data_IF_573367944559
#
_entry.id   IF_573367944559
#
_cell.length_a   1.000
_cell.length_b   1.000
_cell.length_c   1.000
_cell.angle_alpha   90.00
_cell.angle_beta   90.00
_cell.angle_gamma   90.00
#
_symmetry.space_group_name_H-M   'P 1'
#
loop_
_entity.id
_entity.type
_entity.pdbx_description
1 polymer ?
#
# COMPACT_ATOMS: atom_id res chain seq x y z
N UNK A 1 35.56 -21.79 -28.23
CA UNK A 1 36.12 -21.39 -29.57
C UNK A 1 34.97 -20.62 -30.38
N UNK A 2 35.42 -19.19 -30.98
CA UNK A 2 33.95 -18.55 -31.31
C UNK A 2 33.24 -19.10 -32.55
N UNK A 3 32.41 -18.36 -33.23
CA UNK A 3 31.87 -19.03 -34.48
C UNK A 3 30.84 -17.94 -34.70
N UNK A 4 30.78 -17.03 -35.15
CA UNK A 4 30.06 -16.07 -35.05
C UNK A 4 29.18 -16.37 -36.16
N UNK A 5 27.91 -15.48 -36.44
CA UNK A 5 26.75 -15.25 -37.81
C UNK A 5 26.48 -13.45 -37.95
N UNK A 6 26.34 -13.28 -39.26
CA UNK A 6 26.89 -12.34 -39.79
C UNK A 6 25.59 -11.43 -39.93
N UNK A 7 26.16 -9.90 -40.31
CA UNK A 7 25.47 -8.58 -40.60
C UNK A 7 24.70 -8.62 -41.57
N UNK A 8 23.66 -8.13 -41.72
CA UNK A 8 23.28 -7.41 -43.24
C UNK A 8 22.62 -6.71 -43.16
N UNK A 9 23.50 -5.39 -43.61
CA UNK A 9 22.90 -3.84 -44.63
C UNK A 9 22.05 -2.61 -44.02
N UNK A 10 22.23 -1.93 -43.28
CA UNK A 10 22.90 -0.92 -43.93
C UNK A 10 21.92 -0.11 -45.35
N UNK A 11 21.90 1.33 -45.18
CA UNK A 11 21.17 2.28 -46.33
C UNK A 11 19.99 2.42 -46.09
N UNK A 12 18.98 3.40 -46.02
CA UNK A 12 19.37 4.89 -46.04
C UNK A 12 18.49 5.74 -45.29
N UNK A 13 19.13 6.93 -44.91
CA UNK A 13 19.08 8.73 -45.62
C UNK A 13 20.29 9.31 -44.92
N UNK A 14 20.61 9.78 -45.65
CA UNK A 14 21.63 10.86 -46.14
C UNK A 14 21.03 11.98 -44.94
N UNK A 15 21.74 12.63 -44.17
CA UNK A 15 22.85 14.44 -44.81
C UNK A 15 21.95 15.46 -43.84
N UNK A 16 22.31 16.06 -42.88
CA UNK A 16 22.14 17.42 -42.86
C UNK A 16 23.24 18.05 -42.02
N UNK A 17 24.61 17.92 -42.54
CA UNK A 17 25.48 18.86 -41.47
C UNK A 17 25.19 20.03 -41.01
N UNK A 18 24.64 20.77 -39.92
CA UNK A 18 24.30 21.90 -39.31
C UNK A 18 25.58 22.35 -39.21
N UNK A 19 25.68 23.45 -40.00
CA UNK A 19 26.94 24.15 -39.62
C UNK A 19 26.11 25.41 -38.65
N UNK A 20 27.05 25.19 -37.23
CA UNK A 20 26.69 26.52 -36.37
C UNK A 20 27.79 27.81 -36.79
N UNK A 21 27.09 28.44 -37.38
CA UNK A 21 27.04 29.80 -37.66
C UNK A 21 27.59 30.44 -36.20
N UNK A 22 28.64 30.93 -35.77
CA UNK A 22 29.15 31.55 -35.14
C UNK A 22 28.40 32.91 -35.24
N UNK A 23 27.16 33.47 -34.83
CA UNK A 23 26.87 34.23 -34.50
C UNK A 23 27.20 34.76 -33.04
N UNK A 24 28.20 35.66 -32.68
CA UNK A 24 28.09 36.65 -31.68
C UNK A 24 27.00 36.83 -31.14
N UNK A 25 26.23 35.94 -30.00
CA UNK A 25 25.06 36.57 -29.37
C UNK A 25 26.30 36.28 -27.67
N UNK A 26 26.33 37.34 -26.83
CA UNK A 26 27.05 37.58 -26.00
C UNK A 26 26.19 36.63 -24.76
N UNK A 27 26.49 34.86 -24.77
CA UNK A 27 25.44 34.27 -24.14
C UNK A 27 25.64 34.42 -22.52
N UNK A 28 25.16 35.55 -22.03
CA UNK A 28 25.22 35.58 -20.82
C UNK A 28 25.26 34.01 -19.76
N UNK A 29 26.27 33.70 -19.02
CA UNK A 29 25.74 32.65 -18.44
C UNK A 29 24.69 32.43 -17.51
N UNK A 30 24.06 31.38 -17.48
CA UNK A 30 23.12 31.00 -17.43
C UNK A 30 23.10 31.37 -15.94
N UNK A 31 22.39 32.24 -14.87
CA UNK A 31 22.89 32.33 -13.41
C UNK A 31 22.71 31.27 -12.95
N UNK A 32 22.80 30.31 -12.28
CA UNK A 32 22.34 29.19 -11.22
C UNK A 32 21.71 30.00 -10.39
N UNK A 33 19.98 29.14 -10.05
CA UNK A 33 18.70 29.68 -9.41
C UNK A 33 19.41 30.08 -8.26
N UNK A 34 19.03 31.26 -8.31
CA UNK A 34 19.01 32.43 -6.89
C UNK A 34 19.01 31.37 -5.51
N UNK A 35 20.11 31.19 -4.84
CA UNK A 35 19.08 30.70 -3.33
C UNK A 35 20.24 29.38 -3.09
N UNK A 36 21.25 28.72 -4.01
CA UNK A 36 21.64 27.40 -3.60
C UNK A 36 23.31 28.56 -3.14
N UNK A 37 23.55 28.00 -1.84
CA UNK A 37 24.81 28.84 -1.31
C UNK A 37 25.95 27.70 -1.93
N UNK A 38 26.97 28.45 -2.97
CA UNK A 38 27.87 27.65 -3.78
C UNK A 38 28.65 26.79 -1.80
N UNK A 39 28.65 25.80 -2.21
CA UNK A 39 29.07 24.73 -1.24
C UNK A 39 30.54 25.06 -0.91
N UNK A 40 30.82 25.03 0.45
CA UNK A 40 32.06 25.94 0.66
C UNK A 40 33.47 24.91 1.02
N UNK A 41 34.68 24.73 0.00
CA UNK A 41 35.83 23.71 0.62
C UNK A 41 35.81 23.47 1.97
N UNK A 42 35.22 23.86 3.11
CA UNK A 42 35.19 23.26 4.49
C UNK A 42 33.99 22.85 4.60
N UNK A 43 32.67 22.63 3.87
CA UNK A 43 31.78 22.24 4.37
C UNK A 43 32.08 20.76 3.19
N UNK A 44 32.09 20.99 2.39
CA UNK A 44 32.82 19.63 1.57
C UNK A 44 33.70 18.85 1.99
N UNK A 45 34.78 19.13 2.84
CA UNK A 45 35.88 18.54 3.82
C UNK A 45 35.38 18.16 4.92
N UNK A 46 34.27 18.86 5.56
CA UNK A 46 33.60 18.48 6.86
C UNK A 46 32.31 18.33 6.72
N UNK A 47 31.12 17.13 5.55
CA UNK A 47 30.18 17.51 5.72
C UNK A 47 28.98 17.36 6.49
N UNK A 48 27.95 18.09 6.72
CA UNK A 48 27.00 17.79 7.67
C UNK A 48 26.59 17.06 7.58
N UNK A 49 25.71 16.58 8.70
CA UNK A 49 25.19 15.28 9.19
C UNK A 49 24.05 14.91 7.84
N UNK A 50 23.06 15.56 7.31
CA UNK A 50 22.19 15.20 6.58
C UNK A 50 23.27 14.90 5.51
N UNK A 51 24.14 15.09 5.11
CA UNK A 51 25.20 14.63 3.83
C UNK A 51 25.50 12.97 4.36
N UNK A 52 25.61 12.55 5.56
CA UNK A 52 26.33 11.31 5.60
C UNK A 52 25.24 10.30 5.09
N UNK A 53 25.51 8.88 5.01
CA UNK A 53 24.98 8.06 4.46
C UNK A 53 24.12 7.16 6.19
N UNK A 54 23.07 6.62 5.59
CA UNK A 54 22.20 5.76 6.61
C UNK A 54 22.53 4.44 6.40
N UNK A 55 21.81 3.55 6.96
CA UNK A 55 22.17 2.22 6.58
C UNK A 55 20.71 1.57 7.43
N UNK A 56 19.94 0.52 6.53
CA UNK A 56 18.81 -0.33 7.32
C UNK A 56 19.91 -1.32 8.50
N UNK A 57 19.30 -1.02 9.31
CA UNK A 57 19.38 -2.45 10.94
C UNK A 57 18.68 -3.00 11.07
N UNK A 58 18.66 -4.36 10.45
CA UNK A 58 17.92 -5.61 10.64
C UNK A 58 18.14 -6.07 12.11
N UNK A 59 17.31 -5.95 13.18
CA UNK A 59 16.99 -6.30 13.83
C UNK A 59 16.31 -8.09 13.82
N UNK A 60 17.32 -8.59 13.68
CA UNK A 60 16.91 -10.09 12.73
C UNK A 60 16.28 -10.93 13.75
N UNK A 61 14.51 -11.23 13.51
CA UNK A 61 13.87 -11.83 14.63
C UNK A 61 13.73 -10.98 15.81
N UNK A 62 13.62 -9.69 15.99
CA UNK A 62 13.62 -8.85 16.92
C UNK A 62 14.27 -9.35 17.69
N UNK A 63 15.35 -9.50 17.86
CA UNK A 63 16.72 -10.42 18.70
C UNK A 63 17.58 -9.07 19.04
N UNK A 64 17.33 -8.42 19.80
CA UNK A 64 18.70 -7.88 20.00
C UNK A 64 19.35 -7.47 21.30
N UNK A 65 19.82 -7.38 21.83
CA UNK A 65 21.04 -6.98 23.03
C UNK A 65 21.57 -5.72 23.41
N UNK A 66 21.31 -5.10 24.20
CA UNK A 66 21.57 -3.34 24.53
C UNK A 66 22.95 -3.48 24.23
N UNK A 67 24.16 -3.76 24.82
CA UNK A 67 25.21 -3.83 24.81
C UNK A 67 25.49 -3.75 23.04
N UNK A 68 25.08 -4.83 22.64
CA UNK A 68 25.54 -4.71 21.26
C UNK A 68 25.02 -3.60 20.38
N UNK A 69 23.54 -3.50 20.87
CA UNK A 69 22.90 -1.56 20.29
C UNK A 69 23.60 -0.53 20.33
N UNK A 70 24.61 -0.59 21.89
CA UNK A 70 25.41 0.24 21.78
C UNK A 70 26.81 0.44 21.36
N UNK A 71 27.22 -0.73 20.86
CA UNK A 71 28.32 -0.74 20.31
C UNK A 71 28.61 -0.36 18.67
N UNK A 72 27.06 -0.99 17.89
CA UNK A 72 27.20 -0.79 16.74
C UNK A 72 27.01 0.33 16.09
N UNK A 73 26.02 1.96 17.12
CA UNK A 73 26.05 2.99 17.39
C UNK A 73 27.08 3.55 16.92
N UNK A 74 27.95 3.14 18.08
CA UNK A 74 29.24 3.50 18.55
C UNK A 74 30.53 3.68 16.77
N UNK A 75 30.36 2.60 16.60
CA UNK A 75 30.93 2.25 15.30
C UNK A 75 30.65 2.65 14.17
N UNK A 76 29.10 2.95 13.80
CA UNK A 76 28.55 3.99 12.94
C UNK A 76 29.42 5.23 13.22
N UNK A 77 29.25 5.77 14.37
CA UNK A 77 29.86 6.77 14.64
C UNK A 77 31.09 7.48 13.80
N UNK A 78 32.02 6.42 14.10
CA UNK A 78 33.71 5.98 14.65
C UNK A 78 33.62 6.35 12.72
N UNK A 79 33.32 5.41 12.08
CA UNK A 79 33.14 5.24 10.42
C UNK A 79 32.16 6.59 9.65
N UNK A 80 32.12 7.64 10.82
CA UNK A 80 31.29 8.23 10.35
C UNK A 80 30.06 8.47 9.52
N UNK A 81 28.94 7.70 9.92
CA UNK A 81 27.89 7.37 9.46
C UNK A 81 26.97 8.76 10.29
N UNK A 82 26.02 9.00 9.30
CA UNK A 82 24.89 9.84 10.02
C UNK A 82 24.00 9.40 10.97
N UNK A 83 23.84 7.55 11.50
CA UNK A 83 22.78 6.93 11.79
C UNK A 83 22.08 5.81 11.06
N UNK A 84 21.14 5.71 11.16
CA UNK A 84 21.08 4.32 10.95
C UNK A 84 19.25 4.35 10.52
N UNK A 85 18.68 3.00 10.02
CA UNK A 85 17.11 2.59 10.11
C UNK A 85 17.04 1.23 10.68
N UNK A 86 15.78 1.35 12.11
CA UNK A 86 15.71 0.02 13.05
C UNK A 86 14.54 -0.45 12.29
N UNK A 87 14.91 -1.76 11.72
CA UNK A 87 13.97 -2.58 11.13
C UNK A 87 14.21 -3.90 11.67
N UNK A 88 12.74 -4.00 12.55
CA UNK A 88 12.62 -5.39 12.63
C UNK A 88 11.84 -6.41 11.70
N UNK A 89 13.29 -7.68 11.51
CA UNK A 89 12.22 -8.17 10.34
C UNK A 89 12.74 -9.74 10.70
N UNK A 90 12.29 -10.91 9.85
CA UNK A 90 12.10 -11.77 9.96
C UNK A 90 13.64 -12.55 9.50
N UNK A 91 14.24 -13.85 9.89
CA UNK A 91 14.96 -14.15 9.24
C UNK A 91 14.06 -15.06 8.31
N UNK A 92 13.80 -15.36 7.16
CA UNK A 92 13.30 -15.55 6.13
C UNK A 92 13.98 -17.13 6.08
N UNK A 93 15.66 -17.09 6.18
CA UNK A 93 16.61 -18.34 6.50
C UNK A 93 17.27 -18.33 7.03
N UNK A 94 16.81 -19.37 8.73
CA UNK A 94 17.28 -19.72 9.61
C UNK A 94 17.53 -20.92 9.91
N UNK A 95 18.90 -21.69 8.98
CA UNK A 95 18.91 -23.05 8.96
C UNK A 95 20.01 -23.06 10.50
N UNK A 96 19.09 -24.72 11.23
CA UNK A 96 19.90 -24.36 12.53
C UNK A 96 19.19 -23.38 14.05
N UNK A 97 18.75 -22.77 13.28
CA UNK A 97 18.06 -22.02 14.56
C UNK A 97 18.91 -20.38 15.05
N UNK A 98 19.80 -19.78 13.98
CA UNK A 98 21.09 -19.73 14.75
C UNK A 98 20.80 -18.50 15.08
N UNK A 99 19.65 -17.84 14.83
CA UNK A 99 19.10 -16.38 14.68
C UNK A 99 17.76 -16.84 15.74
N UNK A 100 18.02 -16.13 17.17
CA UNK A 100 16.84 -16.90 18.26
C UNK A 100 15.43 -16.10 17.93
N UNK A 101 14.14 -16.55 18.53
CA UNK A 101 13.19 -15.38 18.33
C UNK A 101 13.20 -14.56 19.31
N UNK A 102 13.63 -13.09 19.25
CA UNK A 102 13.24 -11.96 19.74
C UNK A 102 11.80 -11.51 20.37
N UNK A 103 11.95 -10.50 21.08
CA UNK A 103 10.33 -9.79 21.55
C UNK A 103 9.54 -9.72 20.97
N UNK A 104 8.13 -9.11 20.48
CA UNK A 104 7.29 -9.00 19.61
C UNK A 104 7.50 -7.27 19.30
N UNK A 105 7.74 -6.85 18.22
CA UNK A 105 7.96 -5.71 17.69
C UNK A 105 6.73 -4.69 18.76
N UNK A 106 7.02 -3.60 19.29
CA UNK A 106 6.31 -2.57 20.01
C UNK A 106 5.89 -3.14 21.06
N UNK A 107 6.37 -4.29 22.09
CA UNK A 107 6.36 -4.91 23.19
C UNK A 107 7.60 -4.50 23.80
N UNK A 108 7.03 -4.11 25.08
CA UNK A 108 7.74 -3.62 26.26
C UNK A 108 9.31 -3.59 26.47
N UNK A 109 9.46 -5.02 25.72
CA UNK A 109 11.32 -5.56 25.28
C UNK A 109 11.86 -5.25 24.10
N UNK A 110 11.05 -4.62 22.97
CA UNK A 110 11.33 -4.08 22.19
C UNK A 110 11.17 -2.22 22.08
N UNK A 111 10.79 -2.09 22.68
CA UNK A 111 10.64 -0.27 23.46
C UNK A 111 11.29 0.08 23.92
N UNK A 112 11.64 -0.96 25.14
CA UNK A 112 13.13 -0.54 25.79
C UNK A 112 14.26 -0.55 24.79
N UNK A 113 14.45 -1.43 24.15
CA UNK A 113 15.97 -1.31 23.05
C UNK A 113 15.61 -0.23 22.10
N UNK A 114 14.56 0.39 21.52
CA UNK A 114 14.42 1.55 20.40
C UNK A 114 14.56 2.48 21.48
N UNK A 115 14.01 3.13 22.90
CA UNK A 115 14.18 3.95 23.52
C UNK A 115 15.85 4.34 23.92
N UNK A 116 16.44 2.97 24.18
CA UNK A 116 18.12 2.96 24.25
C UNK A 116 18.43 3.01 23.27
N UNK A 117 18.32 2.80 21.95
CA UNK A 117 18.92 3.19 20.78
C UNK A 117 19.09 4.83 20.85
N UNK A 118 17.20 5.45 20.58
CA UNK A 118 17.17 6.74 21.03
C UNK A 118 18.12 7.59 21.95
N UNK A 119 18.33 6.92 22.46
CA UNK A 119 19.31 7.74 24.17
C UNK A 119 20.69 7.99 23.43
N UNK A 120 21.18 6.61 22.69
CA UNK A 120 22.74 6.57 22.18
C UNK A 120 22.95 7.34 21.43
N UNK A 121 22.08 7.45 20.03
CA UNK A 121 21.74 8.23 19.05
C UNK A 121 22.01 9.21 19.25
N UNK A 122 20.86 10.23 20.45
CA UNK A 122 21.37 11.41 20.62
C UNK A 122 22.75 11.93 21.54
N UNK A 123 23.26 10.93 22.09
CA UNK A 123 24.39 11.21 23.04
C UNK A 123 26.02 11.12 22.05
N UNK A 124 25.40 10.35 21.29
CA UNK A 124 26.64 10.17 19.76
C UNK A 124 26.10 11.59 18.70
N UNK A 125 24.82 12.06 18.35
CA UNK A 125 24.85 12.55 17.81
C UNK A 125 24.48 12.15 16.42
N UNK A 126 23.57 11.42 16.10
CA UNK A 126 23.30 10.23 15.23
C UNK A 126 21.57 10.62 15.31
N UNK A 127 20.87 9.99 13.70
CA UNK A 127 20.01 10.33 13.18
C UNK A 127 19.22 8.98 13.60
N UNK A 128 18.01 8.72 13.69
CA UNK A 128 17.19 6.89 14.09
C UNK A 128 16.07 7.20 12.96
N UNK A 129 16.02 6.52 11.61
CA UNK A 129 14.62 5.99 11.29
C UNK A 129 13.84 4.82 12.11
N UNK A 130 12.58 4.37 12.14
CA UNK A 130 12.13 3.27 12.55
C UNK A 130 10.83 2.98 11.49
N UNK A 131 11.05 1.49 10.77
CA UNK A 131 10.41 0.69 10.39
C UNK A 131 8.83 0.85 11.13
N UNK A 132 7.77 1.29 10.17
CA UNK A 132 6.71 1.49 10.82
C UNK A 132 5.66 0.13 10.59
N UNK A 133 6.63 -1.48 10.73
CA UNK A 133 5.96 -2.43 10.80
C UNK A 133 7.00 -3.31 11.01
N UNK A 134 6.68 -4.66 11.70
CA UNK A 134 7.61 -5.83 12.22
C UNK A 134 7.51 -6.34 10.55
N UNK A 135 8.57 -6.44 9.61
CA UNK A 135 8.77 -6.38 8.18
C UNK A 135 7.73 -5.65 7.07
N UNK A 136 6.86 -6.23 6.39
CA UNK A 136 6.28 -5.13 5.61
C UNK A 136 5.04 -5.95 4.86
N UNK A 137 3.72 -5.38 4.56
CA UNK A 137 3.45 -3.96 3.96
C UNK A 137 2.88 -3.53 5.79
N UNK A 138 2.93 -2.38 5.93
CA UNK A 138 2.32 -1.45 7.05
C UNK A 138 1.56 -2.07 7.58
N UNK A 139 1.47 -2.54 8.83
CA UNK A 139 0.26 -3.46 9.85
C UNK A 139 0.97 -3.89 11.11
N UNK A 140 0.11 -5.24 11.72
CA UNK A 140 0.38 -5.66 13.03
C UNK A 140 -0.97 -6.21 13.51
N UNK A 141 -0.43 -6.75 14.60
CA UNK A 141 -1.32 -7.49 15.87
C UNK A 141 -2.53 -6.55 16.19
N UNK A 142 -2.25 -5.46 15.73
CA UNK A 142 -3.67 -4.51 16.43
C UNK A 142 -4.39 -3.95 15.46
N UNK A 143 -4.02 -4.63 13.98
CA UNK A 143 -5.38 -3.94 12.70
C UNK A 143 -6.12 -4.85 13.11
N UNK A 144 -7.34 -4.62 13.23
CA UNK A 144 -8.66 -5.32 13.45
C UNK A 144 -9.13 -5.66 12.08
N UNK A 145 -10.05 -6.81 11.64
CA UNK A 145 -11.15 -6.95 10.22
C UNK A 145 -11.20 -5.62 9.62
N UNK A 146 -12.01 -4.41 10.44
CA UNK A 146 -12.39 -3.12 9.89
C UNK A 146 -11.06 -2.67 9.26
N UNK A 147 -10.00 -2.64 9.68
CA UNK A 147 -8.96 -1.83 9.32
C UNK A 147 -8.04 -2.59 8.67
N UNK A 148 -8.12 -4.07 8.32
CA UNK A 148 -7.52 -4.84 7.45
C UNK A 148 -8.09 -4.61 5.97
N UNK A 149 -7.32 -5.21 5.08
CA UNK A 149 -7.15 -5.14 4.04
C UNK A 149 -8.35 -5.52 3.20
N UNK A 150 -9.12 -5.14 2.10
CA UNK A 150 -10.63 -5.85 1.63
C UNK A 150 -10.21 -5.38 0.37
N UNK A 151 -11.04 -6.47 -0.36
CA UNK A 151 -11.53 -6.48 -1.79
C UNK A 151 -13.03 -6.72 -2.08
N UNK A 152 -13.53 -6.51 -3.35
CA UNK A 152 -14.66 -7.12 -3.54
C UNK A 152 -14.44 -8.62 -4.07
N UNK A 153 -15.22 -9.38 -3.79
CA UNK A 153 -15.81 -10.82 -4.30
C UNK A 153 -16.97 -10.65 -4.76
N UNK A 154 -17.51 -11.83 -5.70
CA UNK A 154 -18.91 -12.24 -5.97
C UNK A 154 -18.95 -13.43 -6.55
N UNK A 155 -20.38 -13.44 -6.11
CA UNK A 155 -20.72 -15.07 -6.36
C UNK A 155 -22.17 -14.49 -7.80
N UNK A 156 -22.33 -15.68 -8.48
CA UNK A 156 -23.17 -15.90 -9.58
C UNK A 156 -24.19 -16.46 -9.39
N UNK A 157 -25.48 -16.36 -9.80
CA UNK A 157 -26.72 -17.36 -9.83
C UNK A 157 -27.17 -17.02 -11.08
N UNK A 158 -27.94 -18.16 -11.96
CA UNK A 158 -28.66 -17.99 -12.89
C UNK A 158 -30.14 -17.95 -12.42
N UNK A 159 -31.27 -17.17 -13.13
CA UNK A 159 -32.79 -17.18 -12.92
C UNK A 159 -33.06 -16.89 -14.29
N UNK A 160 -34.29 -18.01 -14.67
CA UNK A 160 -34.72 -17.82 -15.83
C UNK A 160 -36.42 -16.74 -15.45
N UNK A 161 -36.49 -16.20 -15.71
CA UNK A 161 -38.04 -15.25 -15.70
C UNK A 161 -39.33 -15.58 -17.20
N UNK A 162 -40.47 -15.42 -16.94
CA UNK A 162 -40.72 -13.97 -15.78
C UNK A 162 -41.55 -15.38 -14.87
N UNK A 163 -40.74 -15.07 -13.53
CA UNK A 163 -41.47 -15.97 -12.11
C UNK A 163 -40.55 -14.82 -10.69
N UNK A 164 -41.70 -15.01 -10.09
CA UNK A 164 -41.37 -14.94 -8.54
C UNK A 164 -40.18 -15.82 -7.95
N UNK A 165 -39.31 -15.14 -7.52
CA UNK A 165 -38.44 -16.22 -6.73
C UNK A 165 -37.66 -15.49 -5.24
N UNK A 166 -37.49 -16.17 -4.58
CA UNK A 166 -37.10 -16.67 -3.39
C UNK A 166 -36.25 -17.13 -3.07
N UNK A 167 -34.51 -17.11 -3.25
CA UNK A 167 -33.78 -17.98 -3.32
C UNK A 167 -32.20 -17.26 -2.85
N UNK A 168 -31.69 -18.27 -2.09
CA UNK A 168 -30.45 -18.21 -1.76
C UNK A 168 -29.38 -17.87 -2.26
N UNK A 169 -28.63 -16.35 -2.28
CA UNK A 169 -27.47 -16.31 -3.07
C UNK A 169 -26.28 -16.63 -2.07
N UNK A 170 -25.01 -17.54 -2.59
CA UNK A 170 -23.99 -18.06 -2.00
C UNK A 170 -23.47 -16.62 -1.57
N UNK A 171 -22.08 -17.18 -0.53
CA UNK A 171 -21.23 -16.35 -0.35
C UNK A 171 -20.14 -16.49 -1.40
N UNK A 172 -19.07 -15.69 -2.39
CA UNK A 172 -18.82 -16.25 -3.10
C UNK A 172 -17.22 -16.89 -1.99
N UNK A 173 -16.52 -17.41 -3.17
CA UNK A 173 -15.27 -18.29 -2.62
C UNK A 173 -13.98 -16.96 -2.08
N UNK A 174 -13.75 -17.32 -0.95
CA UNK A 174 -12.98 -16.54 -0.33
C UNK A 174 -11.75 -16.64 0.15
N UNK A 175 -10.64 -16.08 0.29
CA UNK A 175 -9.21 -16.05 0.98
C UNK A 175 -9.00 -17.27 1.71
N UNK A 176 -8.18 -18.03 1.45
CA UNK A 176 -7.56 -19.10 2.88
C UNK A 176 -7.67 -18.42 4.08
N UNK A 177 -6.61 -17.10 4.25
CA UNK A 177 -6.36 -16.38 5.12
C UNK A 177 -7.58 -15.39 5.44
N UNK A 178 -8.80 -15.00 4.70
CA UNK A 178 -9.90 -14.25 5.30
C UNK A 178 -10.41 -14.89 7.09
N UNK A 179 -10.42 -13.82 7.68
CA UNK A 179 -10.19 -13.46 8.99
C UNK A 179 -12.13 -14.05 9.35
N UNK A 180 -12.32 -14.95 10.41
CA UNK A 180 -13.41 -15.62 10.42
C UNK A 180 -13.53 -15.00 11.74
N UNK A 181 -15.11 -15.17 12.07
CA UNK A 181 -15.73 -15.54 13.39
C UNK A 181 -16.10 -16.89 13.77
N UNK A 182 -15.85 -17.38 14.77
CA UNK A 182 -16.50 -18.73 15.16
C UNK A 182 -17.10 -19.33 14.97
N UNK A 183 -18.17 -18.85 13.94
CA UNK A 183 -19.11 -19.80 12.98
C UNK A 183 -18.67 -19.60 11.69
N UNK A 184 -17.29 -19.29 11.86
CA UNK A 184 -16.68 -19.76 9.99
C UNK A 184 -17.48 -18.79 9.18
N UNK A 185 -18.18 -17.48 9.33
CA UNK A 185 -18.40 -16.31 8.88
C UNK A 185 -16.99 -15.51 8.72
N UNK A 186 -17.13 -14.84 7.25
CA UNK A 186 -16.16 -13.88 7.48
C UNK A 186 -15.99 -12.29 8.42
N UNK A 187 -14.79 -12.26 9.32
CA UNK A 187 -15.21 -11.53 10.62
C UNK A 187 -15.35 -10.09 10.04
N UNK A 188 -14.86 -9.47 8.60
CA UNK A 188 -15.72 -8.02 7.91
C UNK A 188 -16.38 -8.58 6.75
N UNK A 189 -17.76 -8.45 6.62
CA UNK A 189 -18.53 -8.36 5.56
C UNK A 189 -19.67 -7.25 5.27
N UNK A 190 -19.69 -6.97 3.98
CA UNK A 190 -20.49 -5.83 3.58
C UNK A 190 -21.08 -6.20 2.22
N UNK A 191 -22.47 -6.13 1.93
CA UNK A 191 -22.42 -6.25 0.31
C UNK A 191 -22.41 -4.76 -0.28
N UNK A 192 -22.14 -5.45 -1.17
CA UNK A 192 -21.38 -3.89 -1.82
C UNK A 192 -22.77 -3.67 -3.51
N UNK A 193 -23.12 -4.27 -3.83
CA UNK A 193 -24.61 -4.34 -4.88
C UNK A 193 -25.46 -5.93 -4.70
N UNK A 194 -26.11 -5.92 -5.53
CA UNK A 194 -27.06 -7.03 -6.36
C UNK A 194 -27.14 -6.83 -7.51
N UNK A 195 -26.64 -7.11 -8.43
CA UNK A 195 -27.14 -6.75 -9.73
C UNK A 195 -27.34 -8.10 -10.59
N UNK A 196 -28.49 -7.93 -11.69
CA UNK A 196 -29.10 -8.59 -12.44
C UNK A 196 -28.93 -8.33 -13.86
N UNK A 197 -28.10 -9.00 -14.33
CA UNK A 197 -27.64 -8.46 -15.53
C UNK A 197 -28.63 -9.62 -16.97
N UNK A 198 -28.94 -9.24 -18.00
CA UNK A 198 -29.31 -9.75 -18.85
C UNK A 198 -28.59 -11.14 -19.28
N UNK A 199 -29.06 -12.01 -20.10
CA UNK A 199 -27.75 -13.41 -20.27
C UNK A 199 -28.13 -13.34 -21.77
N UNK A 200 -29.61 -13.18 -22.02
CA UNK A 200 -29.85 -13.54 -23.94
C UNK A 200 -28.45 -12.57 -25.17
N UNK A 201 -27.84 -11.51 -24.19
CA UNK A 201 -26.76 -11.14 -25.19
C UNK A 201 -25.40 -11.83 -24.73
N UNK A 202 -25.40 -12.62 -24.00
CA UNK A 202 -23.84 -12.98 -23.04
C UNK A 202 -23.78 -12.45 -22.51
N UNK A 203 -22.56 -11.78 -21.95
CA UNK A 203 -21.30 -10.92 -21.05
C UNK A 203 -21.12 -9.54 -21.86
N UNK A 204 -22.27 -9.34 -22.13
CA UNK A 204 -22.09 -7.49 -22.58
C UNK A 204 -23.98 -7.26 -22.28
N UNK A 205 -23.97 -5.71 -22.50
CA UNK A 205 -24.81 -5.07 -21.80
C UNK A 205 -24.96 -3.62 -22.68
N UNK A 206 -25.74 -3.00 -23.54
CA UNK A 206 -25.74 -1.85 -23.59
C UNK A 206 -26.01 -0.77 -23.17
N UNK A 207 -25.86 -0.92 -22.08
CA UNK A 207 -26.07 0.21 -21.06
C UNK A 207 -26.22 -0.25 -19.66
N UNK A 208 -25.53 0.56 -18.64
CA UNK A 208 -25.39 0.23 -17.50
C UNK A 208 -27.21 0.29 -16.69
N UNK A 209 -28.05 0.61 -17.49
CA UNK A 209 -29.54 0.60 -16.98
C UNK A 209 -30.17 -0.59 -17.89
N UNK A 210 -29.47 -1.77 -18.03
CA UNK A 210 -29.99 -2.88 -18.47
C UNK A 210 -29.84 -3.52 -16.96
N UNK A 211 -28.71 -3.32 -16.26
CA UNK A 211 -28.58 -3.58 -15.20
C UNK A 211 -29.46 -3.54 -13.77
N UNK A 212 -29.96 -4.03 -13.22
CA UNK A 212 -31.33 -4.08 -12.36
C UNK A 212 -30.41 -4.50 -11.13
N UNK A 213 -30.50 -3.12 -9.82
CA UNK A 213 -30.08 -3.30 -8.72
C UNK A 213 -31.01 -4.07 -8.02
N UNK A 214 -30.79 -4.93 -7.60
CA UNK A 214 -31.49 -5.31 -6.43
C UNK A 214 -31.41 -5.89 -4.90
N UNK A 215 -30.37 -4.94 -4.93
CA UNK A 215 -29.76 -4.78 -3.39
C UNK A 215 -30.54 -4.88 -2.59
N UNK A 216 -32.06 -4.01 -2.59
CA UNK A 216 -33.00 -3.71 -1.81
C UNK A 216 -33.77 -4.58 -1.40
N UNK A 217 -33.56 -5.82 -2.35
CA UNK A 217 -34.82 -6.81 -2.82
C UNK A 217 -34.08 -8.19 -1.96
N UNK A 218 -32.59 -7.90 -1.49
CA UNK A 218 -31.90 -8.98 -0.72
C UNK A 218 -31.39 -8.37 0.49
N UNK A 219 -32.29 -9.71 1.22
CA UNK A 219 -31.91 -9.58 2.76
C UNK A 219 -31.54 -10.88 3.37
N UNK A 220 -30.83 -11.50 4.45
CA UNK A 220 -30.83 -12.06 5.07
C UNK A 220 -29.93 -13.50 4.30
N UNK A 221 -29.18 -12.83 3.17
CA UNK A 221 -28.78 -14.08 2.15
C UNK A 221 -29.89 -14.11 1.16
N UNK A 222 -30.85 -14.32 0.80
CA UNK A 222 -32.10 -14.63 0.29
C UNK A 222 -32.55 -13.18 -0.64
N UNK A 223 -32.50 -13.18 -1.37
CA UNK A 223 -33.21 -12.78 -2.72
C UNK A 223 -34.46 -13.14 -3.24
N UNK A 224 -35.50 -12.10 -3.16
CA UNK A 224 -37.00 -11.81 -2.93
C UNK A 224 -36.93 -10.99 -4.15
N UNK A 225 -37.34 -11.61 -5.47
CA UNK A 225 -37.25 -10.91 -7.17
C UNK A 225 -38.36 -11.20 -8.07
N UNK A 226 -39.30 -10.56 -8.41
CA UNK A 226 -40.71 -11.19 -9.35
C UNK A 226 -39.59 -10.53 -11.05
N UNK A 227 -38.75 -11.83 -11.39
CA UNK A 227 -37.92 -11.72 -12.44
C UNK A 227 -38.66 -11.29 -13.86
N UNK A 228 -38.50 -10.34 -14.54
CA UNK A 228 -38.70 -10.44 -16.23
C UNK A 228 -38.50 -11.33 -16.66
N UNK A 229 -39.65 -11.39 -17.80
CA UNK A 229 -38.83 -12.72 -19.04
C UNK A 229 -37.72 -12.16 -19.42
N UNK A 230 -36.94 -13.57 -19.26
CA UNK A 230 -35.58 -13.53 -19.86
C UNK A 230 -34.32 -14.13 -19.12
N UNK A 231 -33.32 -14.47 -19.68
CA UNK A 231 -32.31 -15.06 -18.36
C UNK A 231 -31.49 -14.11 -17.77
N UNK A 232 -30.91 -14.36 -16.57
CA UNK A 232 -30.38 -13.31 -15.79
C UNK A 232 -29.56 -14.01 -14.99
N UNK A 233 -28.30 -13.25 -15.08
CA UNK A 233 -26.95 -13.88 -14.40
C UNK A 233 -27.16 -12.34 -12.94
N UNK A 234 -27.63 -13.02 -11.48
CA UNK A 234 -27.54 -12.60 -10.56
C UNK A 234 -26.11 -12.22 -10.03
N UNK A 235 -25.19 -11.19 -9.82
CA UNK A 235 -24.53 -11.13 -8.93
C UNK A 235 -24.49 -10.34 -7.49
N UNK A 236 -23.95 -11.01 -6.71
CA UNK A 236 -24.14 -10.86 -5.06
C UNK A 236 -22.09 -10.06 -5.49
N UNK A 237 -21.99 -8.88 -4.89
CA UNK A 237 -20.55 -8.55 -4.68
C UNK A 237 -20.71 -8.41 -3.25
N UNK A 238 -19.79 -8.39 -2.94
CA UNK A 238 -19.47 -8.36 -1.60
C UNK A 238 -17.73 -8.03 -1.15
N UNK A 239 -17.68 -7.02 -0.21
CA UNK A 239 -16.41 -6.62 0.70
C UNK A 239 -16.47 -7.39 1.55
N UNK A 240 -14.90 -7.65 1.78
CA UNK A 240 -14.31 -8.68 3.06
C UNK A 240 -13.02 -8.66 2.86
N UNK A 241 -12.22 -8.84 3.68
CA UNK A 241 -10.84 -8.76 4.22
C UNK A 241 -10.42 -9.58 3.11
N UNK A 242 -9.64 -9.48 2.27
CA UNK A 242 -8.19 -10.29 1.64
C UNK A 242 -7.37 -11.07 2.11
N UNK A 243 -7.15 -11.20 3.71
CA UNK A 243 -6.73 -11.94 4.40
C UNK A 243 -5.14 -11.96 4.09
N UNK A 244 -4.56 -10.87 3.43
CA UNK A 244 -3.09 -10.77 3.24
C UNK A 244 -2.11 -10.46 4.88
N UNK A 245 -1.38 -11.19 5.54
CA UNK A 245 -0.54 -10.65 6.23
C UNK A 245 1.00 -10.26 5.97
N UNK A 246 1.27 -9.58 7.12
CA UNK A 246 2.83 -9.35 7.18
C UNK A 246 3.44 -10.22 6.79
N UNK A 247 4.39 -9.69 5.85
CA UNK A 247 5.71 -10.13 5.38
C UNK A 247 6.91 -9.48 6.01
N UNK A 248 7.73 -10.94 6.09
CA UNK A 248 8.60 -11.44 6.70
C UNK A 248 8.62 -10.36 8.13
N UNK A 249 7.75 -10.59 8.94
CA UNK A 249 7.43 -10.37 10.48
C UNK A 249 8.12 -11.05 10.94
N UNK A 250 8.83 -10.66 12.36
CA UNK A 250 9.52 -11.48 13.02
C UNK A 250 8.48 -12.59 13.75
N UNK A 251 8.88 -13.71 14.27
CA UNK A 251 8.59 -14.64 14.63
C UNK A 251 7.05 -14.45 15.77
N UNK A 252 7.46 -13.30 16.31
CA UNK A 252 6.62 -13.11 17.88
C UNK A 252 5.89 -11.64 17.13
N UNK A 253 6.09 -11.30 15.71
CA UNK A 253 5.29 -10.34 15.62
C UNK A 253 4.19 -10.66 14.07
N UNK A 254 3.17 -10.51 14.17
CA UNK A 254 1.93 -11.33 13.01
C UNK A 254 0.95 -10.31 13.22
N UNK A 255 0.11 -10.16 11.74
CA UNK A 255 -1.13 -9.43 12.26
C UNK A 255 -1.11 -9.54 10.15
N UNK A 256 -2.51 -8.81 9.76
CA UNK A 256 -2.77 -8.24 8.65
C UNK A 256 -2.39 -6.95 8.35
N UNK A 257 -2.31 -6.46 7.05
CA UNK A 257 -1.44 -5.53 6.71
C UNK A 257 -3.27 -4.27 6.93
N UNK A 258 -3.08 -3.56 7.04
CA UNK A 258 -4.00 -2.04 6.75
C UNK A 258 -4.23 -2.41 5.63
N UNK A 259 -5.99 -1.32 5.39
CA UNK A 259 -6.13 -1.39 4.13
C UNK A 259 -5.74 0.19 4.01
N UNK A 260 -4.71 0.09 2.75
CA UNK A 260 -4.29 1.09 2.31
C UNK A 260 -5.39 2.51 1.45
N UNK A 261 -6.61 1.80 1.47
CA UNK A 261 -7.37 2.76 1.06
C UNK A 261 -8.27 3.60 1.64
N UNK A 262 -8.22 3.23 2.90
CA UNK A 262 -8.98 3.95 4.51
C UNK A 262 -7.92 4.83 5.05
N UNK A 263 -7.89 6.21 5.09
CA UNK A 263 -7.07 6.93 6.23
C UNK A 263 -7.47 6.70 7.44
N UNK A 264 -8.30 6.39 7.80
CA UNK A 264 -8.53 5.86 9.43
C UNK A 264 -7.93 4.48 9.53
N UNK A 265 -7.99 3.87 9.22
CA UNK A 265 -6.76 2.74 9.04
C UNK A 265 -5.51 3.00 9.40
N UNK A 266 -5.29 4.02 8.51
CA UNK A 266 -3.80 4.97 8.27
C UNK A 266 -3.71 5.31 9.74
N UNK A 267 -4.04 6.09 10.12
CA UNK A 267 -4.28 7.00 11.36
C UNK A 267 -3.93 6.06 12.34
N UNK A 268 -5.12 4.77 12.76
CA UNK A 268 -4.88 3.94 13.87
C UNK A 268 -3.51 3.18 13.91
N UNK A 269 -2.92 3.13 12.58
CA UNK A 269 -1.70 2.33 12.69
C UNK A 269 -0.68 3.55 12.66
N UNK A 270 -0.69 4.65 12.66
CA UNK A 270 0.40 5.22 13.09
C UNK A 270 0.20 5.92 14.50
N UNK A 271 -1.04 6.25 14.99
CA UNK A 271 -1.36 6.54 16.24
C UNK A 271 -0.86 5.44 17.15
N UNK A 272 -1.03 4.33 16.86
CA UNK A 272 -0.86 3.13 17.67
C UNK A 272 0.23 2.94 17.75
N UNK A 273 1.59 3.00 17.00
CA UNK A 273 2.83 3.24 17.13
C UNK A 273 3.34 4.83 17.67
N UNK A 274 3.37 5.63 17.58
CA UNK A 274 3.83 6.86 18.42
C UNK A 274 3.11 6.69 19.82
N UNK A 275 1.82 6.52 19.95
CA UNK A 275 1.51 5.70 21.45
C UNK A 275 2.34 4.99 22.38
N UNK A 276 2.61 3.78 21.35
CA UNK A 276 3.36 3.03 22.29
C UNK A 276 4.81 3.37 22.34
N UNK A 277 5.39 4.28 21.23
CA UNK A 277 7.13 4.85 21.75
C UNK A 277 6.54 5.85 22.98
N UNK A 278 5.40 6.24 23.27
CA UNK A 278 5.22 7.35 24.39
C UNK A 278 5.62 8.65 24.77
N UNK A 279 5.97 9.11 23.63
CA UNK A 279 6.81 10.39 23.13
C UNK A 279 5.71 11.17 22.82
N UNK A 280 5.61 12.23 23.85
CA UNK A 280 5.26 13.50 23.07
C UNK A 280 5.65 14.31 21.94
N UNK A 281 5.02 15.50 21.16
CA UNK A 281 5.55 15.56 19.90
C UNK A 281 6.75 16.65 20.08
N UNK A 282 6.82 17.48 21.40
CA UNK A 282 7.61 18.05 21.67
C UNK A 282 9.17 17.12 21.90
N UNK A 283 8.42 15.95 22.88
CA UNK A 283 9.78 14.85 23.19
C UNK A 283 10.40 13.95 21.62
N UNK A 284 9.80 13.95 20.69
CA UNK A 284 9.92 13.40 19.78
C UNK A 284 11.14 14.50 18.88
N UNK A 285 10.59 15.53 18.80
CA UNK A 285 11.03 16.61 17.76
C UNK A 285 12.86 16.83 18.75
N UNK A 286 12.70 16.66 20.01
CA UNK A 286 14.11 16.63 20.62
C UNK A 286 14.77 15.52 20.76
N UNK A 287 14.15 14.34 20.01
CA UNK A 287 14.90 13.04 20.12
C UNK A 287 15.70 12.60 18.71
N UNK A 288 16.22 11.94 18.78
CA UNK A 288 16.76 10.93 18.19
C UNK A 288 16.11 10.38 16.83
N UNK A 289 15.21 9.90 16.87
CA UNK A 289 14.29 9.59 15.56
C UNK A 289 13.50 10.71 14.52
N UNK A 290 14.01 10.84 13.57
CA UNK A 290 13.93 11.18 12.69
C UNK A 290 12.75 11.30 11.16
N UNK A 291 12.78 10.17 11.13
CA UNK A 291 11.87 9.06 10.50
C UNK A 291 11.09 8.05 10.93
N UNK A 292 9.67 7.69 9.90
CA UNK A 292 9.31 6.20 9.80
C UNK A 292 9.27 5.76 8.76
N UNK A 293 9.39 4.66 8.29
CA UNK A 293 9.43 4.31 7.20
C UNK A 293 8.49 3.12 6.54
N UNK A 294 8.16 3.30 5.49
CA UNK A 294 7.11 2.12 5.00
C UNK A 294 7.59 1.97 3.54
N UNK A 295 8.39 0.41 3.93
CA UNK A 295 8.91 -0.61 2.65
C UNK A 295 8.23 -0.46 1.34
N UNK A 296 8.37 -1.01 0.42
CA UNK A 296 7.75 -1.32 -0.90
C UNK A 296 6.59 -1.97 -0.47
N UNK A 297 5.79 -1.61 -1.59
CA UNK A 297 4.12 -2.71 -1.16
C UNK A 297 4.07 -3.76 -2.06
N UNK A 298 3.74 -4.74 -1.70
CA UNK A 298 3.32 -6.32 -2.41
C UNK A 298 2.07 -6.61 -1.81
N UNK A 299 0.92 -5.93 -3.04
CA UNK A 299 -0.37 -6.30 -2.60
C UNK A 299 -0.82 -7.63 -3.60
N UNK A 300 -1.59 -8.55 -2.67
CA UNK A 300 -2.02 -9.63 -3.78
C UNK A 300 -2.92 -9.16 -4.90
N UNK A 301 -2.79 -10.01 -5.95
CA UNK A 301 -3.87 -9.63 -6.79
C UNK A 301 -5.84 -9.67 -6.49
N UNK A 302 -6.50 -8.67 -6.62
CA UNK A 302 -7.62 -8.25 -6.44
C UNK A 302 -8.13 -7.48 -6.76
N UNK A 303 -9.70 -7.31 -6.80
CA UNK A 303 -10.74 -5.73 -6.84
C UNK A 303 -10.46 -4.78 -5.43
N UNK A 304 -9.38 -4.70 -5.02
CA UNK A 304 -9.27 -3.17 -3.86
C UNK A 304 -10.45 -2.59 -3.91
N UNK A 305 -10.98 -2.32 -2.58
CA UNK A 305 -12.09 -1.75 -2.57
C UNK A 305 -12.48 -1.37 -0.80
N UNK A 306 -12.63 -0.05 -0.50
CA UNK A 306 -13.48 0.20 0.61
C UNK A 306 -14.51 0.95 0.96
N UNK A 307 -15.41 0.93 1.70
CA UNK A 307 -16.51 1.60 2.20
C UNK A 307 -16.95 2.82 1.11
N UNK A 308 -15.81 3.78 1.59
CA UNK A 308 -15.47 4.73 1.13
C UNK A 308 -15.00 4.77 -0.66
N UNK A 309 -15.01 4.13 -1.03
CA UNK A 309 -14.42 4.16 -2.42
C UNK A 309 -15.59 4.78 -3.53
N UNK A 310 -16.84 4.13 -3.65
CA UNK A 310 -18.20 4.57 -4.50
C UNK A 310 -18.33 6.12 -4.38
N UNK A 311 -18.29 6.93 -2.85
CA UNK A 311 -18.07 8.49 -2.87
C UNK A 311 -17.02 9.24 -3.68
N UNK A 312 -15.91 8.98 -3.30
CA UNK A 312 -14.74 9.29 -3.64
C UNK A 312 -14.43 9.06 -5.17
N UNK A 313 -14.71 7.91 -6.02
CA UNK A 313 -14.79 7.53 -6.95
C UNK A 313 -16.17 8.60 -7.82
N UNK A 314 -17.40 8.81 -7.31
CA UNK A 314 -18.12 9.41 -7.99
C UNK A 314 -18.05 10.99 -7.55
N UNK A 315 -16.82 11.66 -7.04
CA UNK A 315 -16.41 13.07 -6.87
C UNK A 315 -15.97 13.33 -7.51
N UNK A 316 -14.98 11.99 -7.86
CA UNK A 316 -13.26 12.18 -9.03
C UNK A 316 -14.31 12.51 -10.65
N UNK A 317 -14.93 11.17 -11.09
CA UNK A 317 -15.68 10.45 -12.05
C UNK A 317 -16.74 11.46 -12.52
N UNK A 318 -17.26 11.60 -11.56
CA UNK A 318 -18.72 12.07 -11.93
C UNK A 318 -19.96 11.04 -11.95
N UNK A 319 -20.06 10.12 -11.81
CA UNK A 319 -20.59 8.94 -11.90
C UNK A 319 -20.46 7.87 -10.62
N UNK A 320 -21.67 6.93 -10.79
CA UNK A 320 -21.26 5.78 -9.79
C UNK A 320 -20.89 4.49 -10.26
N UNK A 321 -19.50 3.87 -9.61
CA UNK A 321 -19.05 2.73 -10.21
C UNK A 321 -19.53 1.76 -9.65
N UNK A 322 -20.86 1.07 -8.57
CA UNK A 322 -21.76 0.30 -8.90
C UNK A 322 -21.91 -0.32 -9.93
N UNK A 323 -22.58 0.05 -10.56
CA UNK A 323 -23.23 -0.41 -11.68
C UNK A 323 -22.25 -0.91 -12.95
N UNK A 324 -21.33 -0.22 -12.78
CA UNK A 324 -19.82 -0.85 -13.92
C UNK A 324 -19.20 -1.97 -13.21
N UNK A 325 -19.54 -2.76 -11.88
CA UNK A 325 -18.90 -3.76 -11.54
C UNK A 325 -18.24 -4.82 -12.12
N UNK A 326 -19.86 -5.30 -13.00
CA UNK A 326 -19.52 -6.04 -14.32
C UNK A 326 -18.24 -6.00 -14.62
N UNK A 327 -17.90 -4.83 -15.18
CA UNK A 327 -16.52 -4.92 -16.40
C UNK A 327 -15.29 -5.33 -15.26
N UNK A 328 -15.65 -5.25 -13.90
CA UNK A 328 -14.11 -5.77 -13.15
C UNK A 328 -14.21 -7.18 -13.36
N UNK A 329 -15.30 -7.95 -13.52
CA UNK A 329 -15.66 -9.61 -13.73
C UNK A 329 -15.17 -9.93 -15.10
N UNK A 330 -15.07 -8.84 -16.18
CA UNK A 330 -15.12 -9.59 -17.25
C UNK A 330 -16.29 -8.99 -18.27
N UNK A 331 -17.50 -8.29 -18.05
CA UNK A 331 -18.47 -7.93 -19.16
C UNK A 331 -18.03 -6.81 -19.35
N UNK A 332 -18.05 -7.22 -20.73
CA UNK A 332 -18.31 -5.55 -21.77
C UNK A 332 -19.89 -4.66 -21.48
N UNK A 333 -19.63 -3.13 -20.49
CA UNK A 333 -20.75 -3.06 -20.51
C UNK A 333 -20.55 -1.45 -21.90
N UNK A 334 -21.86 -1.35 -22.75
CA UNK A 334 -21.58 -0.69 -23.80
C UNK A 334 -20.91 -1.11 -25.02
N UNK A 335 -19.78 -0.78 -24.37
CA UNK A 335 -18.81 -1.08 -25.34
C UNK A 335 -17.69 -1.35 -24.74
N UNK A 336 -16.39 -2.08 -26.21
CA UNK A 336 -15.04 -2.31 -25.34
C UNK A 336 -14.55 -0.98 -25.02
N UNK A 337 -14.75 -0.06 -25.83
CA UNK A 337 -13.51 1.46 -25.63
C UNK A 337 -14.12 1.77 -23.64
N UNK A 338 -15.48 1.63 -23.69
CA UNK A 338 -16.25 2.88 -22.78
C UNK A 338 -15.70 1.77 -21.67
N UNK A 339 -16.16 0.19 -21.69
CA UNK A 339 -15.57 -0.61 -20.46
C UNK A 339 -14.02 -0.71 -20.13
N UNK A 340 -13.20 -0.40 -20.83
CA UNK A 340 -11.72 -0.22 -21.07
C UNK A 340 -11.68 1.40 -20.23
N UNK A 341 -12.29 2.29 -20.54
CA UNK A 341 -12.36 3.22 -19.96
C UNK A 341 -12.73 3.18 -18.44
N UNK A 342 -13.64 2.97 -18.02
CA UNK A 342 -14.21 2.49 -16.75
C UNK A 342 -12.96 2.13 -15.70
N UNK A 343 -12.37 0.88 -16.58
CA UNK A 343 -11.74 0.41 -15.80
C UNK A 343 -10.61 0.60 -15.40
N UNK A 344 -10.12 2.00 -16.32
CA UNK A 344 -8.99 2.86 -16.16
C UNK A 344 -9.17 3.99 -15.34
N UNK A 345 -10.27 4.54 -15.59
CA UNK A 345 -10.60 5.39 -14.34
C UNK A 345 -10.89 4.53 -13.08
N UNK A 346 -11.29 3.67 -12.61
CA UNK A 346 -11.16 2.47 -11.42
C UNK A 346 -9.65 2.35 -11.42
N UNK A 347 -8.66 2.40 -12.22
CA UNK A 347 -7.39 1.94 -11.46
C UNK A 347 -6.76 3.24 -11.45
N UNK A 348 -6.98 4.80 -11.74
CA UNK A 348 -6.58 5.80 -11.38
C UNK A 348 -7.08 6.13 -10.18
N UNK A 349 -8.30 5.85 -9.84
CA UNK A 349 -9.06 5.99 -8.69
C UNK A 349 -8.15 5.43 -7.08
N UNK A 350 -7.90 4.06 -7.87
CA UNK A 350 -7.40 3.23 -6.67
C UNK A 350 -5.77 3.83 -6.17
N UNK A 351 -5.23 4.46 -7.08
CA UNK A 351 -4.26 4.99 -7.15
C UNK A 351 -4.25 6.27 -6.20
N UNK A 352 -4.98 7.13 -6.74
CA UNK A 352 -5.18 8.50 -5.82
C UNK A 352 -5.96 7.87 -4.93
N UNK A 353 -6.45 7.23 -4.33
CA UNK A 353 -7.53 6.84 -3.33
C UNK A 353 -6.03 6.66 -2.21
N UNK A 354 -5.45 5.39 -2.40
CA UNK A 354 -3.80 5.28 -1.93
C UNK A 354 -3.06 6.34 -1.33
N UNK A 355 -2.71 6.70 -2.39
CA UNK A 355 -1.88 8.51 -1.77
C UNK A 355 -2.26 8.95 -0.91
N UNK A 356 -3.55 9.58 -1.36
CA UNK A 356 -4.42 10.47 -0.21
C UNK A 356 -4.36 9.31 1.24
N UNK A 357 -5.28 8.21 1.40
CA UNK A 357 -5.11 7.58 2.47
C UNK A 357 -4.37 7.44 3.37
N UNK A 358 -2.79 6.62 2.46
CA UNK A 358 -2.42 5.79 3.08
C UNK A 358 -0.59 7.01 3.34
N UNK A 359 -0.61 7.82 1.64
CA UNK A 359 0.79 8.02 2.03
C UNK A 359 0.66 9.87 2.67
N UNK A 360 -0.04 10.40 1.92
CA UNK A 360 -0.72 11.72 2.66
C UNK A 360 -0.83 11.76 3.99
N UNK A 361 -1.98 10.88 4.43
CA UNK A 361 -2.62 10.75 5.88
C UNK A 361 -1.17 10.77 6.91
N UNK A 362 -0.66 9.50 6.90
CA UNK A 362 0.93 9.40 7.49
C UNK A 362 2.04 10.34 7.37
N UNK A 363 2.09 11.15 6.27
CA UNK A 363 2.84 12.31 6.27
C UNK A 363 2.56 13.14 6.97
N UNK A 364 1.18 13.74 7.31
CA UNK A 364 -0.06 14.50 7.79
C UNK A 364 0.42 13.96 9.74
N UNK A 365 0.32 13.18 9.66
CA UNK A 365 0.26 12.45 11.56
C UNK A 365 1.89 12.85 11.85
N UNK A 366 2.53 12.51 11.06
CA UNK A 366 4.24 11.97 11.33
C UNK A 366 4.59 13.75 11.43
N UNK A 367 4.21 14.57 10.74
CA UNK A 367 5.12 15.48 10.44
C UNK A 367 4.53 17.00 11.79
N UNK A 368 3.53 16.54 13.00
CA UNK A 368 3.03 16.63 14.04
C UNK A 368 4.16 16.65 15.42
N UNK A 369 4.97 15.21 14.98
CA UNK A 369 5.93 15.13 15.72
C UNK A 369 7.11 15.28 15.08
N UNK A 370 7.13 15.77 14.42
CA UNK A 370 8.61 16.11 12.91
C UNK A 370 9.06 15.12 13.07
N UNK A 371 8.58 14.75 12.38
CA UNK A 371 8.92 12.98 11.76
C UNK A 371 8.76 13.51 10.17
N UNK A 372 9.68 12.66 9.81
CA UNK A 372 9.42 12.39 7.84
C UNK A 372 8.97 11.01 7.76
N UNK A 373 8.39 11.06 6.83
CA UNK A 373 7.94 9.72 6.15
C UNK A 373 8.84 9.35 5.25
N UNK A 374 9.31 8.45 5.28
CA UNK A 374 10.02 7.51 4.25
C UNK A 374 9.30 6.78 3.90
N UNK A 375 9.00 7.13 2.41
CA UNK A 375 8.37 5.51 1.67
C UNK A 375 9.18 5.12 0.39
N UNK A 376 9.21 3.59 0.27
CA UNK A 376 10.26 3.61 -1.20
C UNK A 376 8.79 3.38 -2.56
N UNK A 377 8.05 2.38 -2.63
CA UNK A 377 7.54 2.55 -3.80
C UNK A 377 6.14 2.01 -3.50
N UNK A 378 4.42 2.11 -4.20
CA UNK A 378 3.47 1.97 -3.81
C UNK A 378 2.63 0.70 -4.95
N UNK A 379 4.09 -0.03 -5.31
CA UNK A 379 3.80 -1.27 -5.96
C UNK A 379 3.42 -1.06 -7.48
#
# INVERSE_FOLDING_TARGET
>A
MRTSMPLSYIHRFLGFFLIVLALGADAEPMSAPNGEKALSPEEFKNPPLAAKPRAYWDWTNGAVDLDQLTRDLEEMKDKGMGGAEMWDTAALRNPGGFVPDGPPFLGPESLEAIHHCLREAKRLGLELGLVASSGWNAGGAWVTPEFAGKNIYWSTIQVDGPKKISVEIPLPELPKNCPRKANGEPAYLREVAILALPLDGGQTIESTDQAIDLSRSFKDGNLHWEAPKGNWAVHRYVLTNNGQQLIAGSPNSTGPFLDYLDPEATEMHFHYILDKLGMTPEETKESALVSMEVDSMELERGIQWTLRFPEFFTEQYGYDPRPWLPALSGWTIEDQEKTQRFIDDYHNAISDLLIDSHYRTASHILNEYGLDLVAEAGG
#
